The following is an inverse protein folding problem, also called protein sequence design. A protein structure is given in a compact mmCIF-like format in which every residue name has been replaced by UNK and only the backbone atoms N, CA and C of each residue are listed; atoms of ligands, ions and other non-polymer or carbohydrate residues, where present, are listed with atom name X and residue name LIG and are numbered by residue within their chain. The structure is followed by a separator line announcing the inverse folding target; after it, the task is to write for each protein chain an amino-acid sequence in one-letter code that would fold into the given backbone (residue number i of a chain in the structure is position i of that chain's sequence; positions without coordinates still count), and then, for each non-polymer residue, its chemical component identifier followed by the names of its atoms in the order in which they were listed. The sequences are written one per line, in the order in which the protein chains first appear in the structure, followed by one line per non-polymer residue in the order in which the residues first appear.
data_IF_129960229791
#
_entry.id   IF_129960229791
#
_cell.length_a   1.000
_cell.length_b   1.000
_cell.length_c   1.000
_cell.angle_alpha   90.00
_cell.angle_beta   90.00
_cell.angle_gamma   90.00
#
_symmetry.space_group_name_H-M   'P 1'
#
loop_
_entity.id
_entity.type
_entity.pdbx_description
1 polymer ?
#
# COMPACT_ATOMS: atom_id res chain seq x y z
N UNK A 1 6.60 -9.87 8.25
CA UNK A 1 5.32 -9.74 7.17
C UNK A 1 6.19 -9.60 5.82
N UNK A 2 5.99 -9.74 4.51
CA UNK A 2 6.29 -10.13 3.63
C UNK A 2 5.78 -8.73 2.63
N UNK A 3 6.33 -7.63 2.29
CA UNK A 3 5.79 -6.80 1.55
C UNK A 3 6.26 -6.64 -0.05
N UNK A 4 5.08 -6.38 -0.55
CA UNK A 4 4.98 -6.41 -2.69
C UNK A 4 4.89 -5.20 -3.37
N UNK A 5 5.27 -4.34 -3.21
CA UNK A 5 4.80 -3.02 -3.83
C UNK A 5 4.76 -3.78 -5.46
N UNK A 6 3.19 -3.42 -6.26
CA UNK A 6 2.82 -4.16 -7.12
C UNK A 6 3.05 -2.44 -8.41
N UNK A 7 2.25 -1.18 -7.96
CA UNK A 7 2.55 -0.65 -8.75
C UNK A 7 2.85 0.80 -8.55
N UNK A 8 3.33 2.24 -8.35
CA UNK A 8 3.18 3.12 -8.44
C UNK A 8 2.67 3.99 -9.95
N UNK A 9 1.83 4.83 -9.87
CA UNK A 9 0.64 5.80 -10.78
C UNK A 9 1.22 7.53 -10.02
N UNK A 10 1.50 8.22 -10.50
CA UNK A 10 1.50 9.65 -10.56
C UNK A 10 -0.43 10.62 -10.69
N UNK A 11 -0.50 11.00 -9.65
CA UNK A 11 -2.05 11.43 -9.59
C UNK A 11 -2.28 12.37 -10.74
N UNK A 12 -2.61 12.54 -11.85
CA UNK A 12 -3.53 13.58 -12.41
C UNK A 12 -4.23 14.48 -12.34
N UNK A 13 -4.77 14.54 -11.55
CA UNK A 13 -5.92 14.81 -11.21
C UNK A 13 -6.23 15.93 -10.09
N UNK A 14 -4.62 16.15 -9.71
CA UNK A 14 -4.23 17.43 -8.35
C UNK A 14 -4.67 17.13 -7.04
N UNK A 15 -5.54 15.91 -6.33
CA UNK A 15 -5.63 15.51 -5.08
C UNK A 15 -4.03 15.22 -4.17
N UNK A 16 -3.51 13.84 -4.96
CA UNK A 16 -2.40 13.74 -4.44
C UNK A 16 -1.17 13.42 -5.59
N UNK A 17 0.03 13.41 -5.07
CA UNK A 17 1.17 13.53 -5.81
C UNK A 17 1.27 12.15 -6.32
N UNK A 18 1.58 11.22 -6.12
CA UNK A 18 1.35 9.58 -6.28
C UNK A 18 0.44 8.65 -5.54
N UNK A 19 0.12 7.57 -6.22
CA UNK A 19 -0.58 6.81 -5.96
C UNK A 19 -0.32 5.20 -6.40
N UNK A 20 -0.69 4.51 -4.88
CA UNK A 20 1.10 3.14 -4.49
C UNK A 20 -0.27 1.92 -4.63
N UNK A 21 0.17 0.86 -5.09
CA UNK A 21 -0.70 -0.44 -4.89
C UNK A 21 0.67 -1.63 -4.45
N UNK A 22 -0.18 -2.24 -3.82
CA UNK A 22 1.02 -3.60 -3.33
C UNK A 22 0.00 -4.81 -2.58
N UNK A 23 0.93 -5.39 -2.54
CA UNK A 23 0.40 -6.34 -1.58
C UNK A 23 1.39 -7.23 -0.36
N UNK A 24 0.73 -7.47 0.44
CA UNK A 24 1.98 -7.60 1.76
C UNK A 24 1.03 -8.82 2.51
N UNK A 25 2.22 -9.76 3.04
CA UNK A 25 1.64 -11.72 3.24
C UNK A 25 2.19 -11.48 4.50
N UNK A 26 1.38 -12.32 5.00
CA UNK A 26 2.36 -13.11 6.38
C UNK A 26 1.82 -15.05 6.47
N UNK A 27 1.71 -15.73 7.48
CA UNK A 27 1.37 -16.69 7.03
C UNK A 27 0.03 -17.42 7.20
N UNK A 28 -0.82 -16.30 8.06
CA UNK A 28 -2.34 -17.25 7.40
C UNK A 28 -2.78 -15.90 6.33
N UNK A 29 -2.46 -14.81 6.08
CA UNK A 29 -3.19 -14.20 5.46
C UNK A 29 -2.38 -12.90 4.52
N UNK A 30 -3.06 -12.62 3.37
CA UNK A 30 -2.69 -11.36 2.17
C UNK A 30 -3.80 -10.15 2.58
N UNK A 31 -2.42 -9.09 2.64
CA UNK A 31 -3.59 -7.63 2.39
C UNK A 31 -3.00 -7.36 1.27
N UNK A 32 -4.24 -6.79 0.74
CA UNK A 32 -3.87 -5.96 -0.62
C UNK A 32 -4.20 -4.40 -0.43
N UNK A 33 -3.70 -3.40 -0.60
CA UNK A 33 -3.42 -2.16 0.05
C UNK A 33 -2.98 -1.49 -1.52
N UNK A 34 -4.06 -0.18 -0.86
CA UNK A 34 -4.35 1.68 -2.13
C UNK A 34 -3.62 2.11 -1.13
N UNK A 35 -2.63 3.01 -1.04
CA UNK A 35 -2.31 4.12 -0.64
C UNK A 35 -1.75 5.07 -1.52
N UNK A 36 -2.46 6.75 -1.05
CA UNK A 36 -2.62 7.85 -2.04
C UNK A 36 -1.38 8.57 -0.79
N UNK A 37 -0.12 9.54 -1.57
CA UNK A 37 0.64 10.15 -0.96
C UNK A 37 0.47 11.61 -1.66
N UNK A 38 0.68 12.35 -0.59
CA UNK A 38 0.87 13.86 -0.51
C UNK A 38 1.66 14.78 -0.03
N UNK A 39 2.28 15.23 -0.16
CA UNK A 39 3.24 15.84 0.08
C UNK A 39 4.09 15.00 0.33
N UNK A 40 4.63 13.82 0.74
CA UNK A 40 5.78 12.80 0.94
C UNK A 40 4.50 12.43 2.53
N UNK A 41 3.52 12.26 2.41
CA UNK A 41 2.89 11.88 3.96
C UNK A 41 1.65 11.06 3.11
N UNK A 42 1.40 9.77 3.99
CA UNK A 42 -0.31 9.10 3.40
C UNK A 42 -1.11 10.17 3.59
N UNK A 43 -1.81 10.29 2.67
CA UNK A 43 -3.40 10.84 2.76
C UNK A 43 -4.53 9.75 2.61
N UNK A 44 -4.17 9.04 2.15
CA UNK A 44 -5.69 7.82 1.91
C UNK A 44 -5.20 6.15 1.89
N UNK A 45 -5.38 5.80 2.89
CA UNK A 45 -4.89 4.31 2.87
C UNK A 45 -6.46 3.44 3.16
N UNK A 46 -6.54 2.40 2.16
CA UNK A 46 -7.41 1.56 2.06
C UNK A 46 -6.90 0.31 2.26
N UNK A 47 -7.27 -1.21 2.73
CA UNK A 47 -6.67 -2.24 2.84
C UNK A 47 -7.55 -3.18 2.74
N UNK A 48 -7.85 -3.61 2.16
CA UNK A 48 -8.06 -5.01 2.35
C UNK A 48 -7.85 -6.73 2.77
N UNK A 49 -8.31 -7.77 3.36
CA UNK A 49 -7.61 -8.76 3.83
C UNK A 49 -8.24 -9.88 3.14
N UNK A 50 -7.40 -11.13 2.69
CA UNK A 50 -8.32 -12.37 2.69
C UNK A 50 -7.16 -13.43 3.19
N UNK A 51 -8.06 -14.40 4.18
CA UNK A 51 -7.45 -15.39 4.47
C UNK A 51 -6.60 -16.52 3.12
N UNK A 52 -4.95 -16.68 3.98
CA UNK A 52 -4.77 -17.73 2.69
C UNK A 52 -5.19 -19.48 3.39
N UNK A 53 -5.41 -19.66 4.44
CA UNK A 53 -6.19 -21.07 4.70
C UNK A 53 -7.11 -21.00 4.21
N UNK A 54 -7.26 -22.44 3.02
CA UNK A 54 -8.10 -22.87 2.27
C UNK A 54 -9.37 -23.42 2.99
N UNK A 55 -10.15 -22.41 2.87
CA UNK A 55 -11.26 -23.00 2.94
C UNK A 55 -12.39 -23.88 1.55
N UNK A 56 -12.31 -25.16 1.49
CA UNK A 56 -12.72 -25.79 0.45
C UNK A 56 -12.04 -25.44 -0.80
N UNK A 57 -10.51 -25.23 -0.45
CA UNK A 57 -9.27 -25.68 -1.38
C UNK A 57 -9.95 -24.19 -2.44
N UNK A 58 -10.40 -22.84 -1.65
CA UNK A 58 -10.24 -21.82 -2.55
C UNK A 58 -9.53 -20.76 -1.05
N UNK A 59 -9.10 -19.93 -1.42
CA UNK A 59 -8.71 -18.69 -0.13
C UNK A 59 -9.64 -18.32 0.07
N UNK A 60 -9.87 -17.51 1.07
CA UNK A 60 -10.72 -16.80 1.67
C UNK A 60 -11.25 -15.67 0.71
N UNK A 61 -12.18 -15.04 0.70
CA UNK A 61 -12.71 -13.62 -0.09
C UNK A 61 -12.01 -12.58 0.83
N UNK A 62 -11.78 -11.37 -0.30
CA UNK A 62 -11.15 -10.02 0.30
C UNK A 62 -12.32 -9.30 1.09
N UNK A 63 -12.07 -8.96 2.15
CA UNK A 63 -12.86 -8.28 3.15
C UNK A 63 -11.72 -7.05 3.48
N UNK A 64 -12.61 -5.59 3.04
CA UNK A 64 -12.12 -4.21 3.50
C UNK A 64 -11.61 -4.33 5.39
N UNK A 65 -10.41 -3.41 5.48
CA UNK A 65 -10.37 -3.72 6.91
C UNK A 65 -10.46 -2.40 7.42
N UNK A 66 -10.62 -2.39 8.42
CA UNK A 66 -11.18 -1.08 9.59
C UNK A 66 -9.73 -0.56 9.74
N UNK A 67 -9.37 -1.49 10.68
CA UNK A 67 -7.96 -1.81 11.35
C UNK A 67 -7.12 -2.61 10.55
N UNK A 68 -5.69 -1.55 9.98
CA UNK A 68 -4.40 -1.79 9.47
C UNK A 68 -3.24 -2.19 10.25
N UNK A 69 -2.80 -3.48 10.28
CA UNK A 69 -1.58 -3.88 10.64
C UNK A 69 -0.33 -2.97 11.07
N UNK A 70 0.24 -3.22 12.08
CA UNK A 70 0.83 -1.44 12.75
C UNK A 70 2.33 -2.10 11.66
N UNK A 71 3.05 -3.10 11.41
CA UNK A 71 4.21 -3.47 10.55
C UNK A 71 3.83 -2.79 9.28
N UNK A 72 2.32 -3.37 8.73
CA UNK A 72 2.56 -2.80 7.17
C UNK A 72 2.29 -1.29 7.28
N UNK A 73 1.87 -0.48 8.64
CA UNK A 73 1.15 0.95 8.45
C UNK A 73 2.98 1.72 8.44
N UNK A 74 4.08 0.76 9.41
CA UNK A 74 5.21 0.98 9.51
C UNK A 74 5.87 1.50 7.54
N UNK A 75 5.97 0.26 7.62
CA UNK A 75 6.11 0.18 6.45
C UNK A 75 5.48 0.89 4.88
N UNK A 76 4.62 1.10 4.87
CA UNK A 76 4.19 2.08 4.27
C UNK A 76 4.27 3.60 4.26
N UNK A 77 4.47 3.89 5.72
CA UNK A 77 5.09 5.41 6.04
C UNK A 77 6.56 5.55 5.42
N UNK A 78 7.71 4.31 5.69
CA UNK A 78 8.68 4.16 4.95
C UNK A 78 8.79 4.32 3.36
N UNK A 79 8.10 3.30 2.66
CA UNK A 79 8.02 3.71 1.62
C UNK A 79 7.34 5.00 1.04
N UNK A 80 6.22 5.63 1.83
CA UNK A 80 6.17 7.14 1.36
C UNK A 80 6.73 8.26 1.13
N UNK A 81 7.54 7.61 2.43
CA UNK A 81 8.89 9.23 2.52
C UNK A 81 9.61 8.74 1.64
N UNK A 82 10.43 7.30 1.21
CA UNK A 82 11.76 7.37 -0.09
C UNK A 82 11.03 7.55 -1.26
N UNK A 83 9.56 7.49 -1.67
CA UNK A 83 9.25 8.21 -2.63
C UNK A 83 9.33 9.78 -3.03
N UNK A 84 8.58 10.25 -1.59
CA UNK A 84 8.98 11.55 -1.65
C UNK A 84 10.31 12.34 -2.18
N UNK A 85 11.76 11.51 -1.98
CA UNK A 85 12.59 11.26 -1.68
C UNK A 85 13.23 11.49 -3.49
N UNK A 86 12.90 10.29 -4.02
CA UNK A 86 13.25 10.03 -5.17
C UNK A 86 12.67 11.23 -6.59
N UNK A 87 11.15 11.69 -5.59
CA UNK A 87 10.19 12.63 -6.84
C UNK A 87 10.92 13.90 -6.48
N UNK A 88 11.69 14.02 -5.06
CA UNK A 88 12.02 15.78 -5.60
C UNK A 88 13.55 16.21 -6.45
N UNK A 89 14.29 14.80 -6.57
CA UNK A 89 15.68 15.08 -7.15
C UNK A 89 15.67 15.19 -8.71
N UNK A 90 13.84 14.94 -8.99
CA UNK A 90 14.00 14.99 -10.91
C UNK A 90 14.08 16.47 -10.79
N UNK A 91 13.46 17.82 -9.77
CA UNK A 91 13.52 18.95 -11.00
C UNK A 91 15.05 19.58 -11.44
N UNK A 92 15.30 18.71 -12.63
CA UNK A 92 16.74 19.02 -13.18
C UNK A 92 15.92 20.63 -13.74
N UNK A 93 17.00 21.99 -13.50
CA UNK A 93 16.91 22.75 -13.75
C UNK A 93 17.08 23.28 -15.35
#
# INVERSE_FOLDING_TARGET
MIHQLKRIERDSAGGADNILQGLSKDEHHEYLWKVTIKHNKIRTLFVSKRSLILMNGTPGEWMSQLTVPDELRNHLNDVAAKIGELYKTVKVS
#
